data_IF_556538928430
#
_entry.id   IF_556538928430
#
_cell.length_a   1.000
_cell.length_b   1.000
_cell.length_c   1.000
_cell.angle_alpha   90.00
_cell.angle_beta   90.00
_cell.angle_gamma   90.00
#
_symmetry.space_group_name_H-M   'P 1'
#
loop_
_entity.id
_entity.type
_entity.pdbx_description
1 polymer ?
#
# COMPACT_ATOMS: atom_id res chain seq x y z
N UNK A 1 -2.14 -3.91 14.92
CA UNK A 1 -3.79 -3.35 15.29
C UNK A 1 -4.39 -4.69 15.43
N UNK A 2 -5.20 -4.94 14.28
CA UNK A 2 -5.92 -6.69 13.92
C UNK A 2 -5.94 -7.44 14.99
N UNK A 3 -4.26 -8.00 15.09
CA UNK A 3 -4.16 -9.50 15.78
C UNK A 3 -4.17 -8.83 17.46
N UNK A 4 -4.36 -7.26 17.66
CA UNK A 4 -4.21 -7.59 18.99
C UNK A 4 -6.01 -7.56 20.07
N UNK A 5 -6.63 -7.45 19.42
CA UNK A 5 -8.36 -7.89 20.33
C UNK A 5 -9.09 -6.93 20.52
N UNK A 6 -8.67 -5.79 20.53
CA UNK A 6 -9.51 -4.24 21.12
C UNK A 6 -9.82 -3.25 19.55
N UNK A 7 -9.61 -4.01 18.47
CA UNK A 7 -9.98 -2.98 16.99
C UNK A 7 -11.53 -2.21 16.82
N UNK A 8 -12.40 -3.88 17.28
CA UNK A 8 -13.57 -3.85 16.96
C UNK A 8 -14.23 -3.48 17.37
N UNK A 9 -13.79 -2.21 18.61
CA UNK A 9 -14.40 -1.22 19.22
C UNK A 9 -13.85 0.58 19.01
N UNK A 10 -12.91 0.40 17.54
CA UNK A 10 -12.39 1.20 17.69
C UNK A 10 -13.62 1.45 15.77
N UNK A 11 -13.77 0.29 15.36
CA UNK A 11 -14.86 0.70 13.71
C UNK A 11 -16.09 0.56 14.06
N UNK A 12 -16.93 0.48 13.29
CA UNK A 12 -18.29 0.29 13.33
C UNK A 12 -18.90 -0.96 12.88
N UNK A 13 -19.87 -1.22 13.71
CA UNK A 13 -19.85 -2.79 13.68
C UNK A 13 -20.34 -3.65 12.40
N UNK A 14 -20.51 -2.66 11.69
CA UNK A 14 -20.89 -3.61 9.97
C UNK A 14 -19.61 -3.84 9.70
N UNK A 15 -18.53 -3.12 9.80
CA UNK A 15 -17.49 -3.00 9.13
C UNK A 15 -16.27 -3.72 10.14
N UNK A 16 -16.34 -4.02 11.49
CA UNK A 16 -15.81 -5.11 12.10
C UNK A 16 -16.28 -6.48 11.54
N UNK A 17 -17.51 -6.57 11.31
CA UNK A 17 -18.18 -7.88 10.88
C UNK A 17 -17.25 -8.17 9.50
N UNK A 18 -17.47 -7.16 8.94
CA UNK A 18 -16.29 -7.57 7.29
C UNK A 18 -14.61 -7.54 7.75
N UNK A 19 -13.75 -7.12 8.47
CA UNK A 19 -12.49 -7.26 9.18
C UNK A 19 -12.31 -8.57 9.94
N UNK A 20 -13.31 -9.13 10.51
CA UNK A 20 -13.25 -10.62 10.95
C UNK A 20 -13.07 -11.94 9.87
N UNK A 21 -13.66 -11.65 9.07
CA UNK A 21 -13.50 -12.53 7.85
C UNK A 21 -12.66 -12.49 6.93
N UNK A 22 -11.62 -11.13 6.98
CA UNK A 22 -10.75 -10.60 6.17
C UNK A 22 -9.24 -11.32 6.32
N UNK A 23 -8.74 -11.66 5.27
CA UNK A 23 -7.29 -12.21 5.32
C UNK A 23 -6.23 -10.94 5.52
N UNK A 24 -5.85 -10.76 6.43
CA UNK A 24 -4.64 -9.71 6.65
C UNK A 24 -4.22 -9.88 5.35
N UNK A 25 -3.49 -8.21 5.36
CA UNK A 25 -2.33 -8.20 4.25
C UNK A 25 -1.18 -7.52 5.40
N UNK A 26 0.61 -8.35 5.27
CA UNK A 26 1.17 -8.25 5.97
C UNK A 26 2.54 -7.94 5.63
N UNK A 27 3.31 -7.32 5.97
CA UNK A 27 4.89 -6.93 5.46
C UNK A 27 5.67 -8.44 5.48
N UNK A 28 5.27 -9.10 6.69
CA UNK A 28 5.55 -10.81 6.75
C UNK A 28 5.65 -11.71 5.63
N UNK A 29 3.74 -11.69 4.75
CA UNK A 29 3.42 -12.21 3.90
C UNK A 29 4.16 -12.50 3.22
N UNK A 30 4.82 -10.83 2.28
CA UNK A 30 5.54 -10.56 1.35
C UNK A 30 7.21 -10.69 1.85
N UNK A 31 7.69 -11.07 2.74
CA UNK A 31 9.16 -10.65 3.53
C UNK A 31 10.07 -11.17 1.94
N UNK A 32 9.90 -12.51 1.70
CA UNK A 32 11.09 -12.85 0.62
C UNK A 32 11.20 -11.92 -0.72
N UNK A 33 9.80 -11.39 -1.00
CA UNK A 33 9.88 -10.40 -2.46
C UNK A 33 10.47 -9.38 -1.52
N UNK A 34 10.35 -8.40 -0.24
CA UNK A 34 10.65 -7.27 0.15
C UNK A 34 12.06 -7.44 0.13
N UNK A 35 12.72 -8.93 0.51
CA UNK A 35 14.40 -8.94 0.59
C UNK A 35 14.85 -8.88 -0.51
N UNK A 36 14.15 -9.54 -1.62
CA UNK A 36 14.69 -9.61 -2.71
C UNK A 36 14.88 -8.26 -3.42
N UNK A 37 13.69 -7.31 -3.28
CA UNK A 37 13.88 -6.26 -3.92
C UNK A 37 14.64 -5.19 -3.19
N UNK A 38 14.94 -5.03 -2.39
CA UNK A 38 15.51 -4.24 -0.76
C UNK A 38 16.88 -4.87 -1.31
N UNK A 39 17.53 -6.08 -1.73
CA UNK A 39 19.17 -6.12 -2.02
C UNK A 39 19.27 -6.22 -3.11
N UNK A 40 18.43 -5.73 -4.35
CA UNK A 40 18.83 -5.89 -5.65
C UNK A 40 18.40 -4.35 -6.25
N UNK A 41 18.61 -3.41 -5.59
CA UNK A 41 18.18 -1.76 -5.32
C UNK A 41 19.31 -1.16 -5.05
N UNK A 42 19.58 -0.36 -6.34
CA UNK A 42 20.99 0.58 -6.22
C UNK A 42 21.33 1.55 -5.21
N UNK A 43 22.11 2.60 -4.94
CA UNK A 43 22.12 3.34 -3.66
C UNK A 43 21.19 4.59 -4.45
N UNK A 44 20.90 4.80 -5.67
CA UNK A 44 20.45 6.00 -6.27
C UNK A 44 18.50 5.46 -6.03
N UNK A 45 18.32 4.18 -6.13
CA UNK A 45 16.90 3.80 -5.81
C UNK A 45 17.05 4.08 -4.19
N UNK A 46 17.68 3.84 -3.35
CA UNK A 46 17.34 4.22 -2.02
C UNK A 46 17.41 5.57 -1.84
N UNK A 47 18.07 6.52 -1.96
CA UNK A 47 18.33 8.02 -2.00
C UNK A 47 16.57 8.43 -2.59
N UNK A 48 16.07 7.88 -3.36
CA UNK A 48 14.92 8.30 -4.43
C UNK A 48 13.62 7.52 -3.25
N UNK A 49 13.87 6.98 -2.34
CA UNK A 49 12.87 6.78 -1.23
C UNK A 49 12.12 7.69 -0.87
N UNK A 50 10.96 7.85 -0.83
CA UNK A 50 10.09 8.75 0.10
C UNK A 50 10.41 8.24 1.39
N UNK A 51 10.23 9.17 2.55
CA UNK A 51 10.38 8.80 4.23
C UNK A 51 11.87 8.56 4.69
N UNK A 52 13.29 8.62 3.39
CA UNK A 52 14.43 8.48 3.42
C UNK A 52 15.30 9.55 3.69
N UNK A 53 14.84 10.68 4.45
CA UNK A 53 15.05 11.71 4.66
C UNK A 53 16.45 11.40 5.85
N UNK A 54 17.04 12.49 6.41
CA UNK A 54 18.22 12.41 7.32
C UNK A 54 19.17 11.31 7.76
N UNK A 55 19.62 10.91 6.44
CA UNK A 55 20.10 9.16 6.07
C UNK A 55 19.35 8.02 6.81
N UNK A 56 18.20 8.48 6.70
CA UNK A 56 17.24 6.67 7.31
C UNK A 56 17.32 6.04 6.43
N UNK A 57 17.52 6.46 4.73
CA UNK A 57 17.77 5.36 3.41
C UNK A 57 19.26 4.54 3.44
N UNK A 58 20.31 5.79 4.01
CA UNK A 58 21.48 4.32 4.28
C UNK A 58 21.75 3.71 5.16
N UNK A 59 21.06 4.17 6.50
CA UNK A 59 20.93 2.94 7.32
C UNK A 59 20.05 1.43 6.45
N UNK A 60 18.74 1.83 6.04
CA UNK A 60 18.00 0.71 5.72
C UNK A 60 18.55 -0.14 4.57
N UNK A 61 20.01 0.45 3.79
CA UNK A 61 20.51 -0.19 2.56
C UNK A 61 21.88 -1.15 2.86
N UNK A 62 22.43 -0.22 4.56
CA UNK A 62 23.51 -1.33 4.62
C UNK A 62 22.34 -2.17 5.51
N UNK A 63 21.37 -2.44 6.45
CA UNK A 63 20.76 -3.26 7.24
C UNK A 63 20.33 -4.29 6.34
N UNK A 64 19.77 -4.04 4.83
CA UNK A 64 19.20 -4.90 3.62
C UNK A 64 20.55 -5.99 3.85
N UNK A 65 21.84 -5.59 3.43
CA UNK A 65 22.70 -5.79 3.15
C UNK A 65 23.28 -6.84 4.12
N UNK A 66 22.84 -6.98 5.69
CA UNK A 66 23.84 -7.55 6.64
C UNK A 66 22.30 -8.28 7.79
N UNK A 67 21.56 -8.17 7.26
CA UNK A 67 20.58 -9.23 7.89
C UNK A 67 19.63 -9.82 7.05
N UNK A 68 19.40 -11.17 8.02
CA UNK A 68 18.44 -12.03 7.13
C UNK A 68 17.40 -11.73 6.80
N UNK A 69 15.97 -11.09 7.56
CA UNK A 69 14.81 -10.72 7.79
C UNK A 69 14.72 -9.31 8.52
N UNK A 70 13.28 -9.26 7.93
CA UNK A 70 12.54 -7.80 8.14
C UNK A 70 12.72 -7.40 8.60
N UNK A 71 12.17 -8.39 10.34
CA UNK A 71 12.46 -7.88 11.35
C UNK A 71 13.64 -7.56 12.08
N UNK A 72 14.96 -8.15 11.66
CA UNK A 72 16.23 -7.62 12.10
C UNK A 72 16.48 -6.25 11.20
N UNK A 73 15.86 -6.02 10.18
CA UNK A 73 16.39 -5.11 9.57
C UNK A 73 15.51 -4.08 10.12
N UNK A 74 14.25 -4.03 10.20
CA UNK A 74 13.50 -2.98 10.83
C UNK A 74 14.29 -2.60 12.42
N UNK A 75 14.45 -3.45 13.55
CA UNK A 75 15.00 -3.55 14.67
C UNK A 75 16.32 -2.62 14.63
N UNK A 76 17.07 -3.25 13.78
CA UNK A 76 18.66 -2.46 13.43
C UNK A 76 18.67 -0.79 13.27
N UNK A 77 17.38 -0.94 12.41
CA UNK A 77 17.32 0.72 11.88
C UNK A 77 16.60 1.68 12.73
N UNK A 78 15.90 1.10 13.72
CA UNK A 78 14.62 1.68 14.47
C UNK A 78 15.71 2.29 15.66
N UNK A 79 15.01 3.71 16.04
CA UNK A 79 15.83 4.66 16.40
C UNK A 79 14.39 5.59 17.28
N UNK A 80 15.26 6.29 18.31
CA UNK A 80 14.06 7.27 18.47
C UNK A 80 13.75 8.60 17.62
N UNK A 81 14.70 8.47 16.93
CA UNK A 81 14.42 9.62 15.61
C UNK A 81 13.70 9.01 14.50
N UNK A 82 14.36 7.66 14.55
CA UNK A 82 13.25 6.51 12.82
C UNK A 82 12.17 6.07 13.54
N UNK A 83 10.54 5.74 13.68
CA UNK A 83 9.93 5.17 14.25
C UNK A 83 9.53 3.99 13.30
N UNK A 84 8.84 2.65 14.09
CA UNK A 84 8.89 1.80 13.34
C UNK A 84 8.01 1.87 12.13
N UNK A 85 6.91 2.91 12.19
CA UNK A 85 5.99 2.82 11.00
C UNK A 85 7.10 4.02 9.62
N UNK A 86 7.41 4.77 10.14
CA UNK A 86 8.53 5.09 9.02
C UNK A 86 8.99 4.04 8.60
N UNK A 87 9.73 3.57 8.88
CA UNK A 87 10.18 2.19 8.35
C UNK A 87 9.62 1.23 7.44
N UNK A 88 8.33 0.97 7.92
CA UNK A 88 7.50 0.13 7.34
C UNK A 88 7.40 1.01 6.47
N UNK A 89 6.99 2.02 6.34
CA UNK A 89 6.30 2.47 4.51
C UNK A 89 7.14 2.81 3.83
N UNK A 90 8.81 3.52 4.39
CA UNK A 90 9.86 3.48 3.42
C UNK A 90 10.18 1.97 2.50
N UNK A 91 10.12 0.85 3.34
CA UNK A 91 10.31 -0.67 3.20
C UNK A 91 8.95 -1.10 2.09
N UNK A 92 7.55 -0.38 1.98
CA UNK A 92 6.53 -0.91 1.29
C UNK A 92 7.10 0.36 -0.02
N UNK A 93 7.55 1.73 0.04
CA UNK A 93 7.33 2.35 -1.24
C UNK A 93 8.68 1.54 -1.82
N UNK A 94 9.86 1.28 -1.22
CA UNK A 94 11.17 0.64 -2.27
C UNK A 94 10.07 -0.47 -2.32
N UNK A 95 9.31 -1.29 -2.12
CA UNK A 95 8.90 -2.84 -3.22
C UNK A 95 7.88 -2.25 -4.09
N UNK A 96 7.19 -1.49 -3.79
CA UNK A 96 6.43 -0.66 -4.97
C UNK A 96 7.03 -0.15 -6.26
N UNK A 97 8.33 0.33 -5.61
CA UNK A 97 8.86 0.56 -6.51
C UNK A 97 8.53 2.48 -7.05
N UNK A 98 7.84 3.20 -5.85
CA UNK A 98 7.68 4.64 -5.30
C UNK A 98 8.54 5.23 -5.17
N UNK A 99 8.70 6.54 -5.88
CA UNK A 99 9.93 7.92 -5.39
C UNK A 99 9.23 8.68 -4.71
N UNK A 100 9.74 9.42 -4.48
CA UNK A 100 9.73 11.00 -3.58
C UNK A 100 9.02 11.79 -4.52
N UNK A 101 9.23 12.23 -5.34
CA UNK A 101 9.15 12.44 -6.82
C UNK A 101 7.45 12.06 -6.64
N UNK A 102 7.05 10.97 -6.91
CA UNK A 102 5.67 10.51 -7.46
C UNK A 102 4.98 10.48 -5.96
N UNK A 103 5.20 10.46 -4.69
CA UNK A 103 4.49 10.80 -4.06
C UNK A 103 4.00 12.48 -3.85
N UNK A 104 4.65 13.53 -4.38
CA UNK A 104 4.25 15.16 -4.58
C UNK A 104 3.54 14.94 -5.88
N UNK A 105 3.16 13.81 -6.83
CA UNK A 105 1.99 13.96 -7.87
C UNK A 105 0.64 14.01 -7.20
N UNK A 106 -0.33 14.95 -8.08
CA UNK A 106 -1.85 14.83 -7.80
C UNK A 106 -2.02 13.73 -8.40
N UNK A 107 -3.02 13.18 -8.16
CA UNK A 107 -3.36 12.08 -9.17
C UNK A 107 -4.20 12.81 -10.73
N UNK A 108 -4.04 12.74 -11.81
CA UNK A 108 -4.76 12.86 -12.95
C UNK A 108 -6.05 12.56 -12.96
N UNK A 109 -6.25 11.19 -12.48
CA UNK A 109 -7.49 10.06 -12.21
C UNK A 109 -8.10 10.11 -11.25
N UNK A 110 -9.38 9.44 -10.73
CA UNK A 110 -9.92 8.85 -8.97
C UNK A 110 -10.61 7.73 -9.82
N UNK A 111 -10.10 6.94 -9.24
CA UNK A 111 -11.28 5.23 -8.99
C UNK A 111 -12.32 5.31 -8.76
N UNK A 112 -13.73 5.40 -9.08
CA UNK A 112 -14.92 5.29 -8.20
C UNK A 112 -15.21 4.26 -7.97
N UNK A 113 -15.07 3.83 -6.80
CA UNK A 113 -15.13 2.33 -5.83
C UNK A 113 -16.38 2.35 -6.07
N UNK A 114 -17.12 2.86 -5.10
CA UNK A 114 -18.78 3.01 -4.63
C UNK A 114 -19.16 4.65 -4.71
N UNK A 115 -20.70 4.31 -4.79
CA UNK A 115 -21.14 5.94 -4.44
C UNK A 115 -22.69 5.37 -4.09
N UNK A 116 -23.22 6.38 -3.29
CA UNK A 116 -24.80 6.52 -3.11
C UNK A 116 -25.60 7.21 -3.80
N UNK A 117 -26.99 7.12 -3.56
CA UNK A 117 -27.72 8.11 -4.44
C UNK A 117 -27.39 9.55 -4.40
N UNK A 118 -27.12 9.87 -3.43
CA UNK A 118 -26.24 11.09 -3.68
C UNK A 118 -25.21 11.57 -4.63
N UNK A 119 -24.18 10.40 -4.14
CA UNK A 119 -23.02 10.65 -4.65
C UNK A 119 -23.19 10.42 -6.49
N UNK A 120 -24.12 9.67 -6.63
CA UNK A 120 -24.77 9.49 -8.15
C UNK A 120 -25.49 11.42 -8.53
N UNK A 121 -25.63 12.05 -8.03
CA UNK A 121 -26.24 13.00 -8.16
C UNK A 121 -24.44 14.05 -8.33
N UNK A 122 -23.93 14.06 -7.72
CA UNK A 122 -22.68 14.62 -7.81
C UNK A 122 -21.87 13.93 -9.57
N UNK A 123 -21.50 12.94 -9.49
CA UNK A 123 -21.13 12.35 -10.99
C UNK A 123 -21.91 12.87 -11.64
N UNK A 124 -23.29 13.01 -11.85
CA UNK A 124 -23.88 13.31 -12.90
C UNK A 124 -23.67 15.29 -13.30
N UNK A 125 -22.95 15.59 -12.20
CA UNK A 125 -23.20 17.28 -12.46
C UNK A 125 -21.58 17.37 -12.43
N UNK A 126 -20.83 16.93 -12.07
CA UNK A 126 -19.29 16.63 -12.79
C UNK A 126 -19.21 15.68 -13.52
N UNK A 127 -19.38 15.73 -14.56
CA UNK A 127 -18.66 14.34 -15.94
C UNK A 127 -17.29 14.22 -16.35
N UNK A 128 -16.73 15.42 -15.66
CA UNK A 128 -14.78 15.22 -15.64
C UNK A 128 -14.99 14.15 -14.43
N UNK A 129 -15.24 13.67 -13.76
CA UNK A 129 -15.29 12.52 -12.33
C UNK A 129 -15.83 11.32 -13.13
N UNK A 130 -16.83 10.95 -14.42
CA UNK A 130 -17.49 10.35 -14.93
C UNK A 130 -16.01 9.39 -15.98
N UNK A 131 -15.66 10.00 -16.25
CA UNK A 131 -14.51 9.50 -17.27
C UNK A 131 -13.06 8.69 -15.93
N UNK A 132 -12.87 9.07 -15.30
CA UNK A 132 -11.74 8.62 -14.34
C UNK A 132 -12.19 7.53 -13.30
N UNK A 133 -13.53 7.35 -13.25
CA UNK A 133 -13.95 6.64 -12.15
C UNK A 133 -14.30 5.12 -13.22
N UNK A 134 -14.30 5.16 -14.72
CA UNK A 134 -14.36 3.92 -15.79
C UNK A 134 -12.85 3.15 -16.12
N UNK A 135 -11.72 3.60 -15.94
CA UNK A 135 -10.52 2.99 -15.98
C UNK A 135 -9.52 2.46 -15.21
N UNK A 136 -9.00 1.77 -14.67
CA UNK A 136 -8.20 1.50 -14.16
C UNK A 136 -6.86 1.76 -14.65
N UNK A 137 -5.74 2.17 -14.06
CA UNK A 137 -4.86 3.08 -14.75
C UNK A 137 -3.78 1.78 -14.58
N UNK A 138 -2.74 1.68 -15.41
CA UNK A 138 -1.37 0.80 -15.90
C UNK A 138 -0.81 0.64 -14.54
N UNK A 139 -0.71 1.92 -13.83
CA UNK A 139 0.34 2.07 -12.70
C UNK A 139 -0.58 1.40 -11.44
N UNK A 140 -1.92 1.52 -11.58
CA UNK A 140 -2.98 1.48 -10.05
C UNK A 140 -2.81 -0.84 -10.26
N UNK A 141 -3.03 -1.24 -11.53
CA UNK A 141 -2.93 -2.74 -11.63
C UNK A 141 -1.65 -2.72 -11.25
N UNK A 142 -0.34 -1.95 -11.68
CA UNK A 142 0.71 -3.01 -11.62
C UNK A 142 1.10 -2.51 -9.35
N UNK A 143 0.47 -1.34 -9.34
CA UNK A 143 0.35 -1.43 -7.63
C UNK A 143 -0.10 -2.54 -7.21
N UNK A 144 -1.03 -2.66 -7.57
CA UNK A 144 -2.62 -3.56 -6.79
C UNK A 144 -1.65 -4.71 -6.71
N UNK A 145 -1.29 -5.18 -8.02
CA UNK A 145 -0.84 -6.76 -8.05
C UNK A 145 0.15 -6.98 -7.60
N UNK A 146 1.13 -5.89 -7.28
CA UNK A 146 2.20 -6.02 -5.91
C UNK A 146 1.58 -6.14 -4.89
N UNK A 147 0.75 -5.06 -3.96
CA UNK A 147 0.21 -5.38 -2.95
C UNK A 147 -0.69 -6.58 -2.31
N UNK A 148 -1.01 -7.46 -3.43
CA UNK A 148 -1.54 -9.04 -3.52
C UNK A 148 -0.75 -9.95 -3.01
N UNK A 149 0.56 -9.71 -3.10
CA UNK A 149 1.90 -10.53 -2.63
C UNK A 149 1.75 -10.41 -1.20
N UNK A 150 1.32 -9.19 -0.45
CA UNK A 150 1.28 -9.26 1.22
C UNK A 150 0.30 -10.33 1.58
N UNK A 151 -0.42 -10.65 0.88
CA UNK A 151 -1.54 -11.83 1.49
C UNK A 151 -1.18 -12.91 1.58
N UNK A 152 -1.64 -14.21 2.89
CA UNK A 152 -1.23 -15.17 3.43
C UNK A 152 -1.99 -16.25 1.77
N UNK A 153 -3.15 -15.54 1.61
CA UNK A 153 -3.52 -16.35 0.23
C UNK A 153 -3.00 -16.85 -0.91
N UNK A 154 -3.13 -16.92 -2.23
CA UNK A 154 -2.92 -17.18 -3.44
C UNK A 154 -3.08 -16.00 -3.98
N UNK A 155 -2.51 -14.63 -4.48
CA UNK A 155 -2.59 -13.41 -4.81
C UNK A 155 -3.80 -13.41 -5.89
N UNK A 156 -4.56 -12.56 -6.35
CA UNK A 156 -5.04 -12.28 -7.30
C UNK A 156 -4.27 -12.05 -8.58
N UNK A 157 -4.94 -12.31 -9.82
CA UNK A 157 -4.27 -11.94 -10.88
C UNK A 157 -4.04 -11.03 -11.24
N UNK A 158 -2.85 -9.98 -11.53
CA UNK A 158 -2.63 -8.64 -11.92
C UNK A 158 -4.01 -7.97 -12.44
N UNK A 159 -4.48 -8.69 -13.28
CA UNK A 159 -5.93 -8.17 -14.06
C UNK A 159 -7.10 -7.80 -12.96
N UNK A 160 -7.06 -8.39 -11.78
CA UNK A 160 -8.31 -8.38 -11.32
C UNK A 160 -9.11 -7.40 -10.78
N UNK A 161 -8.03 -6.16 -10.43
CA UNK A 161 -8.50 -4.85 -10.58
C UNK A 161 -9.12 -4.08 -11.34
N UNK A 162 -9.34 -3.94 -12.73
CA UNK A 162 -9.44 -3.96 -13.86
C UNK A 162 -11.28 -4.34 -13.67
N UNK A 163 -11.39 -5.82 -13.13
CA UNK A 163 -12.46 -6.14 -13.43
C UNK A 163 -13.68 -6.34 -12.18
N UNK A 164 -13.02 -5.50 -11.57
CA UNK A 164 -13.41 -4.69 -10.10
C UNK A 164 -14.87 -4.12 -10.56
N UNK A 165 -16.07 -4.67 -9.72
CA UNK A 165 -17.02 -3.69 -10.14
C UNK A 165 -17.28 -2.51 -9.54
N UNK A 166 -17.74 -1.50 -9.86
CA UNK A 166 -18.28 -0.21 -9.26
C UNK A 166 -19.37 -0.34 -8.14
N UNK A 167 -19.36 -0.63 -6.46
CA UNK A 167 -20.41 -1.00 -6.14
C UNK A 167 -21.72 0.61 -5.76
N UNK A 168 -22.60 0.26 -6.17
CA UNK A 168 -23.55 0.86 -5.90
C UNK A 168 -24.70 1.11 -4.77
N UNK A 169 -24.40 1.71 -3.86
CA UNK A 169 -25.48 1.59 -2.83
C UNK A 169 -27.09 2.43 -3.12
N UNK A 170 -28.22 1.70 -3.52
CA UNK A 170 -29.06 2.26 -3.68
C UNK A 170 -30.07 3.11 -2.11
N UNK A 171 -29.42 2.99 -1.24
CA UNK A 171 -29.83 4.04 -0.10
C UNK A 171 -30.35 5.37 -0.20
#
# INVERSE_FOLDING_TARGET
MISGGSWEAAVPPQAAALFQNATPHTLEAGERAILARLRTMTEAEFEALPYGSEGLWRKLMKAAGRYATLSEIVDAVKSKRYTRTRIDRMILCAFLGLTREQMGVVPSTVHVLGFSAQGRLILRAHPEFRNAGEAVSPEELRLGSLYGLFSTQTPDAPDAEAKRRIFYSGM
#
